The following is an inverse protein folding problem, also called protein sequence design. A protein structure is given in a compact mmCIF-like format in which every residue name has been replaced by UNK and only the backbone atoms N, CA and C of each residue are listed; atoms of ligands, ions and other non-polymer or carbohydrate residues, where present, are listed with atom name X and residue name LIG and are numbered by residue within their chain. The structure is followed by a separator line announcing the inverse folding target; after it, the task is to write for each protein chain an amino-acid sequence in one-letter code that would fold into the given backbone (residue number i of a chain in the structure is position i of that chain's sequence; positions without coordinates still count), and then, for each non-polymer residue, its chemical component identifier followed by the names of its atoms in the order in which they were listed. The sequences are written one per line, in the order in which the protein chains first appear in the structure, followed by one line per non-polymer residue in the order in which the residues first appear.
data_IF_642978549376
#
_entry.id   IF_642978549376
#
_cell.length_a   1.000
_cell.length_b   1.000
_cell.length_c   1.000
_cell.angle_alpha   90.00
_cell.angle_beta   90.00
_cell.angle_gamma   90.00
#
_symmetry.space_group_name_H-M   'P 1'
#
loop_
_entity.id
_entity.type
_entity.pdbx_description
1 polymer ?
#
# COMPACT_ATOMS: atom_id res chain seq x y z
N UNK A 1 19.17 3.18 7.60
CA UNK A 1 18.71 4.18 9.19
C UNK A 1 17.36 4.58 9.15
N UNK A 2 17.03 4.61 10.47
CA UNK A 2 15.63 4.58 10.63
C UNK A 2 15.35 6.05 10.60
N UNK A 3 14.12 6.75 10.01
CA UNK A 3 13.58 7.79 9.93
C UNK A 3 13.78 8.33 11.53
N UNK A 4 14.24 9.79 10.84
CA UNK A 4 14.78 10.29 11.70
C UNK A 4 14.14 11.81 12.65
N UNK A 5 12.68 11.53 12.83
CA UNK A 5 11.67 12.35 13.45
C UNK A 5 11.04 11.15 14.10
N UNK A 6 10.82 11.75 15.59
CA UNK A 6 10.15 10.93 16.36
C UNK A 6 8.45 10.87 16.10
N UNK A 7 8.24 9.37 16.28
CA UNK A 7 6.88 8.79 15.68
C UNK A 7 6.19 9.01 16.52
N UNK A 8 4.59 9.29 16.44
CA UNK A 8 3.39 9.45 17.08
C UNK A 8 2.04 9.34 16.80
N UNK A 9 1.11 9.06 17.87
CA UNK A 9 0.17 7.77 17.39
C UNK A 9 -0.88 8.88 16.42
N UNK A 10 -1.39 8.23 15.40
CA UNK A 10 -2.30 9.05 14.37
C UNK A 10 -3.70 9.93 15.21
N UNK A 11 -3.91 11.01 15.04
CA UNK A 11 -5.07 11.44 15.76
C UNK A 11 -6.49 11.25 16.32
N UNK A 12 -6.72 10.09 15.16
CA UNK A 12 -7.79 9.89 14.92
C UNK A 12 -7.84 8.84 15.41
N UNK A 13 -7.39 8.34 16.18
CA UNK A 13 -7.26 6.82 17.00
C UNK A 13 -7.87 7.10 18.61
N UNK A 14 -8.71 5.72 18.83
CA UNK A 14 -9.31 6.38 19.92
C UNK A 14 -8.57 5.96 21.16
N UNK A 15 -8.61 6.78 22.32
CA UNK A 15 -7.52 6.70 23.48
C UNK A 15 -8.51 6.07 24.85
N UNK A 16 -7.62 5.04 25.23
CA UNK A 16 -6.13 5.21 25.50
C UNK A 16 -5.87 4.31 23.83
N UNK A 17 -5.06 4.40 23.68
CA UNK A 17 -4.46 3.61 22.32
C UNK A 17 -4.51 1.98 22.59
N UNK A 18 -3.36 1.96 24.02
CA UNK A 18 -3.03 0.61 24.18
C UNK A 18 -4.06 -0.34 24.22
N UNK A 19 -5.09 0.03 25.02
CA UNK A 19 -6.69 -0.74 25.35
C UNK A 19 -7.58 -1.02 23.59
N UNK A 20 -7.08 0.02 22.46
CA UNK A 20 -8.28 0.16 21.72
C UNK A 20 -8.15 -0.36 20.48
N UNK A 21 -6.49 -0.29 20.01
CA UNK A 21 -5.97 -0.07 18.68
C UNK A 21 -4.98 -1.29 19.01
N UNK A 22 -4.84 -1.99 17.86
CA UNK A 22 -4.23 -3.34 16.83
C UNK A 22 -4.49 -3.06 16.05
N UNK A 23 -2.57 -2.93 15.46
CA UNK A 23 -2.67 -2.90 14.20
C UNK A 23 -2.74 -4.06 13.13
N UNK A 24 -2.68 -5.11 13.84
CA UNK A 24 -2.57 -6.58 13.05
C UNK A 24 -4.09 -6.92 13.36
N UNK A 25 -4.40 -6.84 12.28
CA UNK A 25 -5.92 -7.39 12.41
C UNK A 25 -6.16 -9.01 12.43
N UNK A 26 -5.21 -9.63 12.18
CA UNK A 26 -5.77 -11.17 12.59
C UNK A 26 -4.54 -11.74 13.84
N UNK A 27 -5.04 -12.37 14.91
CA UNK A 27 -4.29 -12.80 15.80
C UNK A 27 -3.59 -14.00 15.68
N UNK A 28 -2.24 -13.95 15.50
CA UNK A 28 -1.54 -15.57 15.46
C UNK A 28 -1.83 -16.53 16.69
N UNK A 29 -1.51 -15.61 17.62
CA UNK A 29 -1.79 -16.70 18.85
C UNK A 29 -2.53 -15.73 20.22
N UNK A 30 -3.03 -16.37 20.85
CA UNK A 30 -3.75 -15.75 21.94
C UNK A 30 -2.95 -15.99 23.15
N UNK A 31 -3.07 -15.24 24.46
CA UNK A 31 -2.23 -15.61 25.64
C UNK A 31 -2.49 -16.74 26.46
N UNK A 32 -3.47 -17.60 25.93
CA UNK A 32 -3.59 -19.51 26.58
C UNK A 32 -3.00 -20.32 25.61
N UNK A 33 -2.44 -20.07 24.25
CA UNK A 33 -1.49 -20.72 23.85
C UNK A 33 -0.24 -20.99 24.82
N UNK A 34 0.59 -22.65 24.17
CA UNK A 34 1.71 -22.63 24.93
C UNK A 34 2.65 -21.77 23.83
N UNK A 35 3.70 -20.69 24.90
CA UNK A 35 4.59 -20.17 24.07
C UNK A 35 5.92 -20.51 23.88
N UNK A 36 6.01 -21.89 24.20
CA UNK A 36 7.43 -22.38 23.58
C UNK A 36 7.23 -23.67 22.13
N UNK A 37 5.62 -23.20 21.85
CA UNK A 37 5.70 -24.05 20.39
C UNK A 37 4.48 -22.78 19.33
N UNK A 38 4.64 -23.24 17.93
CA UNK A 38 4.39 -22.08 17.23
C UNK A 38 3.11 -22.27 17.02
N UNK A 39 1.87 -21.58 17.11
CA UNK A 39 0.34 -22.14 16.75
C UNK A 39 0.26 -22.52 15.10
N UNK A 40 -0.89 -23.06 14.90
CA UNK A 40 -0.92 -23.43 13.69
C UNK A 40 -1.51 -21.88 12.29
N UNK A 41 -1.72 -20.71 13.24
CA UNK A 41 -1.61 -19.26 12.22
C UNK A 41 0.20 -18.66 12.37
N UNK A 42 0.34 -19.08 13.15
CA UNK A 42 1.96 -18.47 12.82
C UNK A 42 2.84 -19.57 11.94
N UNK A 43 2.64 -20.62 11.75
CA UNK A 43 3.12 -21.39 11.02
C UNK A 43 2.46 -21.35 9.35
N UNK A 44 1.57 -21.00 9.08
CA UNK A 44 0.88 -20.15 7.85
C UNK A 44 1.46 -19.43 7.70
N UNK A 45 1.83 -18.38 8.25
CA UNK A 45 1.94 -16.88 7.71
C UNK A 45 3.23 -17.09 7.69
N UNK A 46 4.23 -17.77 9.04
CA UNK A 46 5.76 -18.06 8.28
C UNK A 46 5.94 -18.90 6.95
N UNK A 47 4.87 -19.51 6.75
CA UNK A 47 5.18 -20.26 5.31
C UNK A 47 5.12 -19.32 4.08
N UNK A 48 3.69 -18.71 4.37
CA UNK A 48 3.40 -17.35 3.49
C UNK A 48 4.59 -16.45 2.90
N UNK A 49 5.27 -16.14 4.06
CA UNK A 49 6.24 -15.17 3.60
C UNK A 49 7.71 -16.60 3.41
N UNK A 50 7.89 -17.30 4.09
CA UNK A 50 9.30 -18.07 3.34
C UNK A 50 8.65 -18.23 1.82
N UNK A 51 7.72 -18.33 1.30
CA UNK A 51 7.03 -18.81 -0.09
C UNK A 51 7.22 -17.65 -0.66
N UNK A 52 7.38 -16.22 -0.80
CA UNK A 52 7.50 -14.95 -0.97
C UNK A 52 9.16 -14.96 -1.67
N UNK A 53 10.46 -15.74 -0.22
CA UNK A 53 11.63 -15.32 -0.49
C UNK A 53 11.75 -16.03 -2.05
N UNK A 54 11.68 -16.35 -2.99
CA UNK A 54 12.54 -16.99 -4.42
C UNK A 54 12.05 -15.65 -5.43
N UNK A 55 10.82 -14.73 -5.17
CA UNK A 55 10.40 -13.21 -5.82
C UNK A 55 11.06 -12.23 -5.46
N UNK A 56 11.54 -12.48 -3.71
CA UNK A 56 11.99 -10.71 -3.72
C UNK A 56 13.81 -11.61 -4.13
N UNK A 57 14.35 -12.63 -4.36
CA UNK A 57 15.67 -13.07 -4.53
C UNK A 57 15.72 -12.56 -6.00
N UNK A 58 14.63 -13.16 -6.97
CA UNK A 58 15.06 -13.12 -8.35
C UNK A 58 14.93 -11.13 -8.74
N UNK A 59 14.28 -10.59 -7.94
CA UNK A 59 14.36 -9.20 -7.97
C UNK A 59 16.17 -8.86 -7.67
N UNK A 60 16.17 -8.92 -6.26
CA UNK A 60 17.59 -8.58 -6.04
C UNK A 60 18.61 -8.79 -6.79
N UNK A 61 18.93 -10.21 -7.30
CA UNK A 61 19.61 -10.12 -8.04
C UNK A 61 20.24 -9.53 -9.30
N UNK A 62 18.93 -8.66 -9.51
CA UNK A 62 19.08 -8.39 -11.06
C UNK A 62 19.04 -6.47 -10.74
N UNK A 63 18.98 -6.40 -9.61
CA UNK A 63 19.13 -4.90 -8.90
C UNK A 63 20.77 -4.33 -9.47
N UNK A 64 21.17 -3.44 -10.55
CA UNK A 64 22.08 -2.83 -11.48
C UNK A 64 22.50 -1.94 -10.41
N UNK A 65 22.37 -1.44 -8.96
CA UNK A 65 22.33 -0.66 -8.05
C UNK A 65 23.50 -0.84 -6.86
N UNK A 66 23.68 -2.40 -7.26
CA UNK A 66 23.94 -2.93 -5.82
C UNK A 66 25.16 -3.94 -6.68
N UNK A 67 26.13 -3.84 -5.84
CA UNK A 67 27.49 -4.36 -6.62
C UNK A 67 27.32 -6.22 -5.66
N UNK A 68 27.72 -7.35 -7.17
CA UNK A 68 27.52 -8.57 -6.48
C UNK A 68 26.31 -8.65 -6.09
N UNK A 69 25.29 -8.03 -6.85
CA UNK A 69 23.71 -8.34 -6.48
C UNK A 69 23.33 -9.75 -6.42
N UNK A 70 23.84 -10.92 -7.31
CA UNK A 70 23.55 -12.07 -6.77
C UNK A 70 23.51 -13.23 -5.85
N UNK A 71 24.69 -12.78 -5.32
CA UNK A 71 25.87 -13.51 -4.33
C UNK A 71 25.28 -12.58 -2.74
N UNK A 72 24.73 -11.33 -2.89
CA UNK A 72 23.64 -10.63 -1.73
C UNK A 72 22.68 -10.94 -2.05
N UNK A 73 21.86 -11.39 -3.11
CA UNK A 73 20.15 -12.14 -3.37
C UNK A 73 20.02 -13.43 -2.79
N UNK A 74 21.44 -14.28 -2.99
CA UNK A 74 21.85 -15.33 -2.20
C UNK A 74 21.58 -15.47 -0.59
N UNK A 75 22.57 -14.21 -0.37
CA UNK A 75 22.46 -14.47 1.25
C UNK A 75 21.40 -13.82 1.87
N UNK A 76 20.30 -13.00 0.96
CA UNK A 76 19.05 -12.39 1.76
C UNK A 76 18.34 -13.81 2.13
N UNK A 77 18.60 -14.74 0.90
CA UNK A 77 17.39 -15.80 0.87
C UNK A 77 18.11 -16.75 1.90
N UNK A 78 19.53 -17.08 1.91
CA UNK A 78 19.91 -17.71 3.28
C UNK A 78 19.46 -17.07 4.81
N UNK A 79 19.80 -16.07 5.06
CA UNK A 79 19.51 -15.37 5.96
C UNK A 79 18.05 -15.28 6.78
N UNK A 80 17.08 -14.65 5.91
CA UNK A 80 15.65 -14.84 5.90
C UNK A 80 14.89 -16.00 6.12
N UNK A 81 15.27 -17.15 5.17
CA UNK A 81 14.83 -19.04 5.26
C UNK A 81 15.19 -19.03 6.53
N UNK A 82 16.40 -19.05 7.31
CA UNK A 82 16.92 -19.50 8.51
C UNK A 82 16.28 -18.65 9.68
N UNK A 83 15.70 -17.64 9.67
CA UNK A 83 14.91 -16.57 10.26
C UNK A 83 13.55 -16.92 10.90
N UNK A 84 13.38 -16.72 9.57
CA UNK A 84 11.85 -18.23 9.54
C UNK A 84 11.95 -19.21 10.08
N UNK A 85 12.60 -20.05 10.10
CA UNK A 85 13.14 -21.27 10.62
C UNK A 85 13.12 -21.57 11.83
N UNK A 86 13.80 -20.25 12.55
CA UNK A 86 13.98 -20.29 13.73
C UNK A 86 12.96 -19.66 14.04
N UNK A 87 11.89 -18.85 13.90
CA UNK A 87 10.43 -18.87 14.48
C UNK A 87 9.79 -19.72 14.71
N UNK A 88 9.62 -20.63 13.85
CA UNK A 88 9.06 -22.26 13.93
C UNK A 88 9.13 -23.09 14.77
N UNK A 89 10.62 -22.75 15.33
CA UNK A 89 11.56 -23.73 16.42
C UNK A 89 11.27 -23.03 18.16
N UNK A 90 11.22 -21.78 18.09
CA UNK A 90 10.82 -20.76 19.37
C UNK A 90 10.66 -19.62 18.63
N UNK A 91 9.34 -19.78 18.87
CA UNK A 91 8.14 -18.38 19.01
C UNK A 91 8.61 -17.21 19.36
N UNK A 92 9.52 -17.11 20.52
CA UNK A 92 10.16 -15.80 21.06
C UNK A 92 11.51 -15.43 20.63
N UNK A 93 11.83 -16.09 19.70
CA UNK A 93 12.98 -15.95 18.89
C UNK A 93 12.66 -14.48 18.26
N UNK A 94 14.28 -13.82 17.69
CA UNK A 94 13.64 -13.04 16.91
C UNK A 94 13.13 -11.76 17.20
N UNK A 95 13.13 -11.79 18.16
CA UNK A 95 11.68 -10.66 18.81
C UNK A 95 9.98 -11.03 18.95
N UNK A 96 9.80 -12.14 18.42
CA UNK A 96 8.36 -12.61 18.42
C UNK A 96 7.82 -13.23 19.75
N UNK A 97 7.04 -13.34 20.12
CA UNK A 97 5.91 -14.16 18.90
C UNK A 97 5.79 -13.15 17.53
N UNK A 98 5.44 -13.95 16.76
CA UNK A 98 5.52 -12.65 15.17
C UNK A 98 4.27 -12.81 14.89
N UNK A 99 4.26 -11.61 14.24
CA UNK A 99 2.83 -11.19 13.63
C UNK A 99 3.26 -10.61 12.33
N UNK A 100 2.15 -9.97 11.41
CA UNK A 100 2.53 -9.62 10.17
C UNK A 100 3.50 -8.35 10.05
N UNK A 101 3.80 -7.58 10.85
CA UNK A 101 4.91 -6.43 11.24
C UNK A 101 5.94 -6.86 11.17
N UNK A 102 6.44 -8.09 12.08
CA UNK A 102 7.46 -8.64 12.28
C UNK A 102 8.37 -9.09 11.32
N UNK A 103 7.23 -10.34 10.57
CA UNK A 103 7.44 -10.80 9.30
C UNK A 103 8.56 -9.84 7.89
N UNK A 104 7.45 -8.85 7.84
CA UNK A 104 7.82 -7.68 7.16
C UNK A 104 9.39 -7.08 7.36
N UNK A 105 9.16 -6.82 8.76
CA UNK A 105 10.52 -6.02 9.10
C UNK A 105 11.65 -6.32 8.73
N UNK A 106 11.85 -8.21 9.68
CA UNK A 106 13.27 -8.53 9.23
C UNK A 106 13.11 -8.75 7.75
N UNK A 107 12.35 -8.97 7.09
CA UNK A 107 12.65 -9.17 5.08
C UNK A 107 13.59 -7.82 5.09
N UNK A 108 12.76 -6.57 5.40
CA UNK A 108 13.21 -5.75 4.97
C UNK A 108 14.59 -5.14 5.38
N UNK A 109 14.78 -5.67 6.85
CA UNK A 109 16.00 -4.95 7.69
C UNK A 109 17.38 -5.90 7.07
N UNK A 110 16.87 -7.23 6.47
CA UNK A 110 18.36 -8.18 5.84
C UNK A 110 18.16 -7.34 4.50
N UNK A 111 17.16 -7.33 3.85
CA UNK A 111 17.65 -6.67 2.45
C UNK A 111 18.62 -5.38 2.50
N UNK A 112 18.33 -4.25 3.59
CA UNK A 112 19.06 -3.29 3.82
C UNK A 112 20.53 -3.53 3.99
N UNK A 113 20.35 -4.13 5.29
CA UNK A 113 21.60 -4.81 5.35
C UNK A 113 23.01 -5.17 4.47
N UNK A 114 22.50 -5.94 3.63
CA UNK A 114 22.67 -6.52 2.46
C UNK A 114 23.39 -5.48 1.48
N UNK A 115 22.65 -3.94 1.46
CA UNK A 115 23.32 -2.75 0.49
C UNK A 115 22.19 -2.72 -0.44
N UNK A 116 20.67 -3.78 -0.64
CA UNK A 116 19.32 -3.13 -1.04
C UNK A 116 18.73 -2.14 -0.80
N UNK A 117 18.52 -1.07 -1.88
CA UNK A 117 17.64 -0.06 -1.23
C UNK A 117 16.39 0.32 -1.71
N UNK A 118 16.15 0.23 -2.87
CA UNK A 118 14.84 -0.77 -3.41
C UNK A 118 14.93 -1.62 -4.61
N UNK A 119 15.29 -3.14 -4.22
CA UNK A 119 14.63 -4.00 -5.55
C UNK A 119 13.54 -4.12 -6.56
N UNK A 120 12.98 -3.02 -6.18
CA UNK A 120 11.50 -2.96 -7.24
C UNK A 120 11.60 -1.56 -8.02
N UNK A 121 12.97 -0.77 -7.84
CA UNK A 121 12.91 0.20 -8.76
C UNK A 121 12.48 0.31 -9.85
N UNK A 122 13.06 -0.61 -10.08
CA UNK A 122 12.89 -0.46 -12.06
C UNK A 122 11.76 -0.71 -12.31
N UNK A 123 11.03 -1.48 -12.24
CA UNK A 123 9.39 -1.91 -12.42
C UNK A 123 8.46 -1.10 -11.87
N UNK A 124 8.60 -0.22 -10.43
CA UNK A 124 7.78 0.77 -10.20
C UNK A 124 8.15 2.23 -11.20
N UNK A 125 9.30 2.34 -11.28
CA UNK A 125 9.64 3.36 -12.97
C UNK A 125 8.41 3.02 -13.87
N UNK A 126 8.70 1.67 -14.44
CA UNK A 126 8.29 1.56 -15.94
C UNK A 126 6.74 0.97 -15.38
N UNK A 127 5.80 0.55 -14.93
CA UNK A 127 4.59 0.71 -14.61
C UNK A 127 4.19 2.13 -14.16
N UNK A 128 4.85 3.23 -13.24
CA UNK A 128 4.57 4.39 -13.39
C UNK A 128 4.56 5.33 -14.92
N UNK A 129 5.35 4.90 -15.48
CA UNK A 129 5.40 5.50 -16.84
C UNK A 129 4.12 4.98 -17.76
N UNK A 130 3.91 4.13 -18.08
CA UNK A 130 2.71 3.58 -18.15
C UNK A 130 1.52 4.14 -18.07
N UNK A 131 1.20 3.75 -16.89
CA UNK A 131 -0.13 4.62 -15.68
C UNK A 131 0.10 6.03 -16.52
N UNK A 132 1.13 7.01 -16.10
CA UNK A 132 0.74 8.26 -16.42
C UNK A 132 0.29 8.22 -17.84
N UNK A 133 0.47 7.83 -18.56
CA UNK A 133 -0.03 7.56 -20.42
C UNK A 133 -1.52 7.54 -20.00
N UNK A 134 -1.70 6.28 -19.91
CA UNK A 134 -3.09 5.97 -19.61
C UNK A 134 -4.42 7.45 -18.74
N UNK A 135 -3.57 8.13 -18.01
CA UNK A 135 -4.02 9.16 -16.97
C UNK A 135 -4.87 9.99 -17.38
N UNK A 136 -5.33 10.60 -18.81
CA UNK A 136 -6.29 11.30 -19.11
C UNK A 136 -7.33 10.39 -19.72
N UNK A 137 -7.20 9.41 -20.44
CA UNK A 137 -8.07 8.52 -21.04
C UNK A 137 -9.29 7.75 -20.07
N UNK A 138 -8.49 7.77 -19.16
CA UNK A 138 -9.39 7.10 -17.56
C UNK A 138 -9.79 7.88 -16.58
N UNK A 139 -9.36 9.25 -16.72
CA UNK A 139 -10.28 10.59 -15.89
C UNK A 139 -11.09 10.78 -16.93
N UNK A 140 -11.00 11.30 -18.17
CA UNK A 140 -11.87 11.38 -19.28
C UNK A 140 -13.07 10.66 -19.28
N UNK A 141 -13.07 9.07 -19.26
CA UNK A 141 -13.69 7.85 -18.37
C UNK A 141 -15.00 8.09 -17.37
N UNK A 142 -14.15 8.32 -16.47
CA UNK A 142 -14.90 9.08 -15.38
C UNK A 142 -15.71 9.84 -15.28
N UNK A 143 -15.41 11.42 -16.21
CA UNK A 143 -16.00 12.66 -16.33
C UNK A 143 -16.92 12.30 -16.95
N UNK A 144 -17.49 11.65 -17.92
CA UNK A 144 -18.37 10.77 -18.99
C UNK A 144 -19.01 10.81 -18.05
N UNK A 145 -19.86 9.82 -16.85
CA UNK A 145 -20.58 9.39 -16.27
C UNK A 145 -21.26 10.92 -15.64
N UNK A 146 -22.66 11.01 -16.08
CA UNK A 146 -23.03 11.87 -15.68
C UNK A 146 -23.71 11.78 -13.91
N UNK A 147 -24.35 10.95 -13.83
CA UNK A 147 -24.54 10.34 -12.40
C UNK A 147 -23.26 10.27 -11.40
N UNK A 148 -23.22 11.39 -10.58
CA UNK A 148 -22.60 10.45 -9.52
C UNK A 148 -22.26 10.00 -8.43
N UNK A 149 -23.76 8.96 -8.09
CA UNK A 149 -23.68 7.85 -7.24
C UNK A 149 -22.72 6.80 -8.47
N UNK A 150 -23.26 6.45 -10.01
CA UNK A 150 -22.45 5.80 -10.82
C UNK A 150 -21.04 5.94 -11.09
N UNK A 151 -20.65 7.55 -10.97
CA UNK A 151 -18.89 8.04 -11.38
C UNK A 151 -18.31 7.21 -9.83
N UNK A 152 -18.61 7.60 -8.62
CA UNK A 152 -18.45 7.44 -7.57
C UNK A 152 -17.94 5.83 -7.52
N UNK A 153 -18.90 5.10 -8.01
CA UNK A 153 -18.76 3.45 -8.11
C UNK A 153 -17.62 3.50 -8.63
N UNK A 154 -17.37 3.48 -10.13
CA UNK A 154 -16.69 3.91 -11.38
C UNK A 154 -15.09 3.89 -10.62
N UNK A 155 -14.99 4.84 -9.78
CA UNK A 155 -13.92 4.96 -9.07
C UNK A 155 -13.41 3.92 -8.02
N UNK A 156 -13.99 3.48 -7.15
CA UNK A 156 -13.92 2.60 -6.32
C UNK A 156 -13.43 1.43 -6.87
N UNK A 157 -14.00 1.38 -8.35
CA UNK A 157 -13.82 -0.09 -8.97
C UNK A 157 -12.42 -0.10 -9.39
N UNK A 158 -12.27 1.74 -10.01
CA UNK A 158 -10.64 1.51 -10.46
C UNK A 158 -9.74 1.55 -9.44
N UNK A 159 -10.08 1.68 -8.18
CA UNK A 159 -9.11 1.41 -6.74
C UNK A 159 -8.66 0.26 -6.75
N UNK A 160 -10.16 -0.86 -6.73
CA UNK A 160 -10.00 -2.11 -7.02
C UNK A 160 -9.08 -2.31 -8.24
N UNK A 161 -9.09 -2.26 -9.14
CA UNK A 161 -8.52 -2.87 -10.46
C UNK A 161 -7.09 -2.29 -10.04
N UNK A 162 -6.87 -1.41 -9.85
CA UNK A 162 -5.59 -0.48 -9.42
C UNK A 162 -4.69 -1.50 -8.50
N UNK A 163 -4.98 -1.99 -7.93
CA UNK A 163 -4.17 -2.56 -6.19
C UNK A 163 -4.54 -3.96 -7.11
N UNK A 164 -5.03 -4.83 -8.30
CA UNK A 164 -4.85 -6.06 -8.02
C UNK A 164 -3.54 -5.98 -9.36
N UNK A 165 -3.44 -4.98 -9.50
CA UNK A 165 -1.69 -4.89 -10.08
C UNK A 165 -0.45 -4.64 -9.33
N UNK A 166 -0.65 -5.42 -8.12
CA UNK A 166 0.36 -5.99 -7.02
C UNK A 166 0.98 -6.79 -7.81
N UNK A 167 2.50 -6.20 -7.67
CA UNK A 167 3.63 -7.36 -8.43
C UNK A 167 4.36 -7.42 -7.46
N UNK A 168 4.13 -7.34 -5.57
CA UNK A 168 4.53 -8.36 -4.67
C UNK A 168 4.25 -9.99 -4.75
N UNK A 169 3.10 -9.99 -5.65
CA UNK A 169 2.71 -11.67 -5.70
C UNK A 169 3.41 -11.99 -7.13
N UNK A 170 4.34 -13.23 -6.89
CA UNK A 170 4.83 -13.83 -8.19
C UNK A 170 4.05 -14.47 -9.33
N UNK A 171 2.59 -14.57 -9.16
CA UNK A 171 1.64 -14.68 -10.02
C UNK A 171 1.30 -13.82 -10.82
N UNK A 172 0.57 -12.79 -10.19
CA UNK A 172 0.12 -11.94 -11.10
C UNK A 172 1.21 -10.84 -11.81
N UNK A 173 2.44 -10.80 -11.84
CA UNK A 173 3.32 -10.38 -13.10
C UNK A 173 3.32 -10.65 -14.08
N UNK A 174 3.44 -12.01 -14.20
CA UNK A 174 3.88 -12.86 -15.55
C UNK A 174 2.57 -12.70 -16.78
N UNK A 175 1.58 -12.58 -16.51
CA UNK A 175 0.49 -12.31 -17.22
C UNK A 175 -0.39 -10.71 -17.70
N UNK A 176 1.15 -9.77 -17.72
CA UNK A 176 0.63 -8.87 -18.60
C UNK A 176 2.06 -7.88 -18.88
N UNK A 177 2.45 -8.00 -19.77
CA UNK A 177 3.75 -7.57 -20.25
C UNK A 177 3.35 -7.04 -21.41
N UNK A 178 2.50 -6.93 -22.28
CA UNK A 178 2.20 -6.77 -23.38
C UNK A 178 0.36 -6.07 -23.20
N UNK A 179 0.17 -4.59 -23.47
CA UNK A 179 -0.75 -3.33 -24.26
C UNK A 179 -1.61 -3.29 -23.09
N UNK A 180 -1.78 -1.98 -22.68
CA UNK A 180 -2.72 -1.07 -21.53
C UNK A 180 -3.99 -1.02 -21.73
N UNK A 181 -4.47 -2.27 -22.60
CA UNK A 181 -6.07 -2.53 -22.58
C UNK A 181 -6.12 -3.57 -21.50
N UNK A 182 -5.52 -3.34 -20.28
CA UNK A 182 -5.76 -4.19 -19.17
C UNK A 182 -6.20 -3.63 -17.85
N UNK A 183 -6.42 -2.14 -17.82
CA UNK A 183 -6.35 -1.98 -16.46
C UNK A 183 -8.09 -1.49 -16.88
N UNK A 184 -8.66 -0.66 -17.96
CA UNK A 184 -10.12 -1.00 -18.01
C UNK A 184 -10.63 -2.08 -18.06
N UNK A 185 -10.21 -2.89 -18.77
CA UNK A 185 -10.57 -4.42 -19.04
C UNK A 185 -10.57 -5.51 -17.29
N UNK A 186 -9.84 -4.28 -16.45
CA UNK A 186 -9.85 -5.23 -15.03
C UNK A 186 -10.52 -4.74 -14.01
N UNK A 187 -10.88 -3.46 -14.36
CA UNK A 187 -12.46 -2.90 -13.93
C UNK A 187 -13.48 -3.60 -13.85
N UNK A 188 -13.89 -4.19 -15.51
CA UNK A 188 -14.97 -4.58 -15.69
C UNK A 188 -15.24 -6.03 -15.45
N UNK A 189 -13.76 -6.41 -15.14
CA UNK A 189 -13.42 -8.57 -14.56
C UNK A 189 -14.08 -8.23 -13.24
N UNK A 190 -13.89 -7.08 -12.47
CA UNK A 190 -13.57 -7.60 -11.10
C UNK A 190 -15.08 -8.57 -10.78
N UNK A 191 -14.88 -9.01 -9.10
CA UNK A 191 -15.62 -10.17 -9.33
C UNK A 191 -17.23 -9.03 -8.68
N UNK A 192 -18.42 -9.78 -8.91
CA UNK A 192 -19.65 -9.35 -8.96
C UNK A 192 -20.08 -8.56 -7.50
N UNK A 193 -20.82 -7.66 -7.09
CA UNK A 193 -21.27 -7.28 -5.73
C UNK A 193 -22.27 -8.60 -5.38
N UNK A 194 -22.84 -8.74 -4.24
CA UNK A 194 -21.72 -7.85 -2.85
C UNK A 194 -20.39 -8.96 -2.86
N UNK A 195 -19.64 -7.69 -2.27
CA UNK A 195 -18.23 -8.30 -2.20
C UNK A 195 -18.30 -8.53 -0.74
N UNK A 196 -17.47 -9.68 0.13
CA UNK A 196 -16.97 -9.80 0.95
C UNK A 196 -17.56 -8.98 2.13
N UNK A 197 -16.89 -7.75 2.14
CA UNK A 197 -17.84 -6.52 3.00
C UNK A 197 -17.66 -5.23 2.15
N UNK A 198 -19.52 -5.06 1.95
CA UNK A 198 -19.73 -4.14 0.69
C UNK A 198 -20.39 -2.82 1.90
N UNK A 199 -19.76 -1.75 1.76
CA UNK A 199 -20.24 -0.76 2.55
C UNK A 199 -20.66 0.54 1.41
N UNK A 200 -20.69 -0.01 -0.29
CA UNK A 200 -20.16 1.11 -1.05
C UNK A 200 -21.79 1.88 -0.91
N UNK A 201 -22.98 1.30 -0.88
CA UNK A 201 -24.16 1.87 -1.18
C UNK A 201 -24.37 2.77 -0.16
N UNK A 202 -23.73 2.38 1.32
CA UNK A 202 -23.65 3.09 2.64
C UNK A 202 -23.19 4.63 1.98
N UNK A 203 -21.67 3.92 1.47
CA UNK A 203 -20.92 5.50 1.31
C UNK A 203 -21.53 6.38 0.16
N UNK A 204 -22.16 6.00 -0.88
CA UNK A 204 -22.37 6.53 -2.05
C UNK A 204 -23.63 7.95 -1.06
N UNK A 205 -24.57 6.89 -0.32
CA UNK A 205 -25.55 8.22 0.28
C UNK A 205 -24.86 8.72 1.18
N UNK A 206 -24.00 8.63 2.16
CA UNK A 206 -23.23 10.06 2.23
C UNK A 206 -22.40 10.39 1.19
N UNK A 207 -21.93 10.19 0.31
CA UNK A 207 -21.02 11.10 -0.39
C UNK A 207 -21.68 11.91 -1.13
N UNK A 208 -23.08 12.08 -0.91
CA UNK A 208 -24.38 12.51 -2.20
C UNK A 208 -24.82 13.73 -0.64
N UNK A 209 -24.73 13.85 0.38
CA UNK A 209 -25.52 14.57 1.07
C UNK A 209 -24.04 14.67 2.10
N UNK A 210 -23.05 14.63 2.30
CA UNK A 210 -21.79 14.72 2.90
C UNK A 210 -20.79 15.90 2.09
N UNK A 211 -20.61 17.29 2.32
CA UNK A 211 -19.09 17.29 1.70
C UNK A 211 -18.15 17.27 2.96
N UNK A 212 -17.65 16.40 2.91
CA UNK A 212 -16.10 16.21 3.30
C UNK A 212 -15.05 17.42 3.37
N UNK A 213 -14.32 17.81 4.16
CA UNK A 213 -13.60 19.24 4.24
C UNK A 213 -12.08 18.33 4.10
N UNK A 214 -12.08 17.31 4.72
CA UNK A 214 -10.63 17.04 4.37
C UNK A 214 -10.45 15.14 4.98
N UNK A 215 -10.07 14.83 3.77
CA UNK A 215 -9.47 13.36 3.80
C UNK A 215 -7.88 13.19 3.54
N UNK A 216 -7.44 11.84 4.04
CA UNK A 216 -6.17 11.47 4.45
C UNK A 216 -6.59 10.17 3.77
N UNK A 217 -5.40 9.75 2.55
CA UNK A 217 -5.89 8.49 1.74
C UNK A 217 -4.53 8.09 1.80
N UNK A 218 -4.15 6.26 2.76
CA UNK A 218 -3.03 5.93 3.17
C UNK A 218 -2.87 4.95 1.88
N UNK A 219 -1.77 5.45 1.10
CA UNK A 219 -1.39 4.81 -0.26
C UNK A 219 -0.88 3.67 -0.48
N UNK A 220 -1.04 2.74 -1.14
CA UNK A 220 -0.38 1.76 -0.92
C UNK A 220 0.25 0.89 -2.66
N UNK A 221 0.35 0.88 -3.75
CA UNK A 221 1.33 0.24 -5.15
C UNK A 221 1.67 1.59 -5.28
N UNK A 222 2.59 1.31 -6.49
CA UNK A 222 2.77 2.45 -7.68
C UNK A 222 2.13 1.91 -8.54
N UNK A 223 2.35 2.30 -10.02
CA UNK A 223 2.07 2.45 -11.06
C UNK A 223 0.10 2.63 -11.11
N UNK A 224 -0.52 1.65 -11.71
CA UNK A 224 -1.48 1.94 -12.31
C UNK A 224 -2.82 1.82 -10.57
N UNK A 225 -2.24 1.64 -9.69
CA UNK A 225 -2.94 1.33 -8.66
C UNK A 225 -2.43 2.95 -8.11
N UNK A 226 -1.59 3.68 -7.97
CA UNK A 226 -1.55 5.12 -7.24
C UNK A 226 -2.37 6.07 -8.45
N UNK A 227 -1.58 6.23 -9.80
CA UNK A 227 -2.08 6.64 -11.15
C UNK A 227 -3.48 6.50 -11.80
N UNK A 228 -3.74 5.09 -11.86
CA UNK A 228 -5.33 5.35 -12.13
C UNK A 228 -6.46 5.09 -11.45
N UNK A 229 -5.93 4.26 -10.14
CA UNK A 229 -7.01 4.09 -9.45
C UNK A 229 -7.23 5.54 -8.07
N UNK A 230 -6.15 5.21 -7.18
CA UNK A 230 -6.28 6.84 -6.35
C UNK A 230 -6.54 8.40 -6.77
N UNK A 231 -5.59 8.66 -8.12
CA UNK A 231 -5.47 10.07 -8.39
C UNK A 231 -6.72 10.32 -8.88
N UNK A 232 -7.66 9.76 -9.71
CA UNK A 232 -8.32 9.88 -10.18
C UNK A 232 -9.99 9.87 -9.36
N UNK A 233 -9.95 9.29 -8.07
CA UNK A 233 -10.48 9.56 -7.24
C UNK A 233 -10.45 10.57 -5.82
N UNK A 234 -9.05 10.64 -5.86
CA UNK A 234 -8.31 12.12 -5.34
C UNK A 234 -8.95 13.26 -6.04
N UNK A 235 -8.90 13.37 -7.23
CA UNK A 235 -9.41 14.17 -7.90
C UNK A 235 -10.72 14.21 -7.95
N UNK A 236 -11.07 13.63 -7.80
CA UNK A 236 -12.96 13.93 -7.85
C UNK A 236 -13.45 14.49 -6.10
N UNK A 237 -12.27 13.97 -5.18
CA UNK A 237 -12.70 14.90 -4.13
C UNK A 237 -12.39 15.81 -4.08
N UNK A 238 -11.25 16.54 -4.51
CA UNK A 238 -10.70 18.08 -5.15
C UNK A 238 -11.80 18.86 -5.57
N UNK A 239 -12.67 17.82 -6.38
CA UNK A 239 -13.91 18.51 -7.67
C UNK A 239 -14.76 19.01 -6.66
N UNK A 240 -14.94 18.09 -5.86
CA UNK A 240 -15.97 18.25 -4.75
C UNK A 240 -15.93 19.13 -3.35
N UNK A 241 -14.26 20.53 -3.78
CA UNK A 241 -14.11 21.11 -2.63
C UNK A 241 -13.32 20.46 -1.46
N UNK A 242 -13.15 18.96 -1.08
CA UNK A 242 -12.51 18.26 -0.22
C UNK A 242 -10.70 18.91 -0.10
N UNK A 243 -10.34 19.04 0.68
CA UNK A 243 -8.79 19.15 0.94
C UNK A 243 -8.65 17.56 1.22
N UNK A 244 -7.47 16.97 0.07
CA UNK A 244 -6.97 15.70 0.22
C UNK A 244 -5.79 15.84 0.61
N UNK A 245 -5.53 14.98 1.66
CA UNK A 245 -3.86 14.51 1.91
C UNK A 245 -3.30 13.16 1.54
N UNK A 246 -2.11 12.60 0.71
CA UNK A 246 -2.24 11.53 0.43
C UNK A 246 -0.91 10.89 0.99
N UNK A 247 -1.40 10.42 2.18
CA UNK A 247 0.25 9.31 2.91
C UNK A 247 0.86 8.29 2.45
N UNK A 248 2.03 8.83 1.84
CA UNK A 248 2.78 7.38 1.36
C UNK A 248 4.29 6.95 2.14
N UNK A 249 4.79 6.11 1.70
CA UNK A 249 6.08 5.43 2.73
C UNK A 249 6.83 6.64 2.71
N UNK A 250 7.80 6.20 4.05
CA UNK A 250 9.09 7.23 3.90
C UNK A 250 10.23 6.46 3.26
N UNK A 251 10.50 4.84 2.80
CA UNK A 251 10.69 4.12 2.55
C UNK A 251 10.56 3.27 1.72
N UNK A 252 11.21 2.43 0.44
CA UNK A 252 10.65 1.75 -0.49
C UNK A 252 10.64 0.44 0.36
N UNK A 253 9.37 -0.16 0.36
CA UNK A 253 8.65 -1.62 0.60
C UNK A 253 8.11 -2.53 -1.00
N UNK A 254 8.61 -3.51 -0.72
CA UNK A 254 7.88 -4.08 -1.88
C UNK A 254 7.48 -3.24 -3.25
N UNK A 255 6.56 -2.85 -3.83
CA UNK A 255 6.06 -1.62 -4.89
C UNK A 255 5.42 -0.41 -4.11
N UNK A 256 5.31 -0.33 -3.19
CA UNK A 256 4.84 0.38 -2.45
C UNK A 256 5.36 2.07 -2.93
N UNK A 257 4.38 3.20 -2.95
CA UNK A 257 4.34 4.30 -3.76
C UNK A 257 5.15 4.81 -2.59
N UNK A 258 6.69 5.72 -2.77
CA UNK A 258 7.30 6.35 -1.55
C UNK A 258 6.73 8.03 -1.85
N UNK A 259 6.86 8.66 -0.75
CA UNK A 259 6.95 10.09 -0.77
C UNK A 259 7.62 11.03 -1.54
N UNK A 260 8.63 10.98 -1.93
CA UNK A 260 9.75 11.18 -2.73
C UNK A 260 9.05 10.88 -4.25
N UNK A 261 8.69 9.78 -4.58
CA UNK A 261 7.88 9.42 -5.56
C UNK A 261 6.77 9.86 -6.08
N UNK A 262 5.88 9.64 -4.92
CA UNK A 262 4.60 10.39 -5.04
C UNK A 262 4.47 12.11 -5.69
N UNK A 263 5.69 12.77 -4.78
CA UNK A 263 5.95 14.11 -5.53
C UNK A 263 6.35 14.62 -7.15
N UNK A 264 7.10 13.43 -7.50
CA UNK A 264 7.36 12.98 -8.69
C UNK A 264 6.28 13.23 -9.59
N UNK A 265 5.23 11.78 -9.45
CA UNK A 265 4.57 11.65 -10.01
C UNK A 265 3.45 12.78 -10.59
N UNK A 266 2.83 13.01 -9.12
CA UNK A 266 2.11 14.61 -8.97
C UNK A 266 2.33 15.54 -9.92
N UNK A 267 4.02 15.56 -9.92
CA UNK A 267 4.70 17.04 -10.81
C UNK A 267 4.57 16.49 -12.03
N UNK A 268 4.52 15.45 -12.51
CA UNK A 268 4.59 15.03 -14.04
C UNK A 268 3.06 14.81 -14.58
N UNK A 269 1.83 14.90 -13.72
CA UNK A 269 0.68 15.23 -13.82
C UNK A 269 -0.08 16.36 -13.71
N UNK A 270 0.59 17.25 -13.50
CA UNK A 270 0.17 18.45 -12.91
C UNK A 270 0.33 19.05 -14.06
N UNK A 271 -0.73 19.93 -14.85
CA UNK A 271 -0.68 20.75 -15.92
C UNK A 271 0.35 22.48 -15.19
N UNK A 272 0.81 23.69 -16.05
CA UNK A 272 1.50 24.52 -16.26
C UNK A 272 0.73 25.29 -14.69
N UNK A 273 -0.70 25.24 -14.89
CA UNK A 273 -1.75 26.14 -13.60
C UNK A 273 -1.88 25.61 -12.47
N UNK A 274 -1.03 24.04 -12.46
CA UNK A 274 -1.14 23.48 -11.57
C UNK A 274 -2.36 22.64 -10.78
N UNK A 275 -3.15 22.37 -12.21
CA UNK A 275 -4.42 21.38 -11.99
C UNK A 275 -4.29 20.13 -12.73
N UNK A 276 -4.73 18.74 -12.28
CA UNK A 276 -5.18 17.88 -12.65
C UNK A 276 -6.29 17.16 -13.46
N UNK A 277 -6.12 17.54 -14.93
CA UNK A 277 -6.81 17.41 -15.77
C UNK A 277 -8.22 18.73 -15.43
N UNK A 278 -7.63 20.01 -15.54
CA UNK A 278 -8.82 20.52 -15.47
C UNK A 278 -9.18 21.41 -13.23
N UNK A 279 -8.81 20.20 -13.01
CA UNK A 279 -9.38 20.22 -11.41
C UNK A 279 -8.08 21.09 -10.75
N UNK A 280 -8.37 21.94 -9.82
CA UNK A 280 -6.96 22.82 -8.95
C UNK A 280 -6.66 21.65 -7.85
N UNK A 281 -5.65 21.35 -8.04
CA UNK A 281 -4.68 20.30 -6.79
C UNK A 281 -3.87 21.26 -6.03
N UNK A 282 -4.54 22.94 -5.70
CA UNK A 282 -3.98 23.64 -4.48
C UNK A 282 -4.33 22.78 -3.58
N UNK A 283 -5.26 22.12 -3.20
CA UNK A 283 -5.54 21.48 -1.58
C UNK A 283 -5.15 20.12 -1.63
N UNK A 284 -4.52 19.78 -2.72
CA UNK A 284 -3.97 18.14 -2.40
C UNK A 284 -2.04 18.42 -2.05
N UNK A 285 -2.16 18.04 -0.75
CA UNK A 285 -0.93 17.55 -0.08
C UNK A 285 -0.75 16.03 -0.07
N UNK A 286 0.81 16.25 -0.37
CA UNK A 286 1.45 14.91 -0.19
C UNK A 286 1.80 14.54 1.40
N UNK A 287 2.46 13.71 2.10
CA UNK A 287 2.49 13.97 3.30
C UNK A 287 3.23 12.25 3.43
N UNK A 288 4.79 12.76 4.05
CA UNK A 288 5.15 11.40 4.56
C UNK A 288 4.31 10.83 5.77
N UNK A 289 4.70 9.60 5.51
CA UNK A 289 3.74 8.33 6.80
C UNK A 289 4.68 8.31 8.03
N UNK A 290 6.06 8.34 7.70
CA UNK A 290 6.97 7.67 8.34
C UNK A 290 7.15 6.41 8.19
N UNK A 291 6.49 5.32 7.53
CA UNK A 291 6.31 4.18 7.16
C UNK A 291 7.36 3.55 6.51
N UNK A 292 8.03 2.35 6.93
CA UNK A 292 9.07 1.91 5.80
C UNK A 292 8.49 0.53 5.27
N UNK A 293 7.10 -0.07 5.49
CA UNK A 293 6.87 -1.33 5.52
C UNK A 293 5.65 -1.46 4.64
N UNK A 294 5.26 -2.82 4.50
CA UNK A 294 4.11 -2.98 2.81
C UNK A 294 2.39 -2.77 4.22
N UNK A 295 2.88 -2.70 5.38
CA UNK A 295 1.43 -3.05 6.52
C UNK A 295 2.07 -1.88 7.56
N UNK A 296 0.94 -1.30 8.08
CA UNK A 296 0.75 -0.07 8.55
C UNK A 296 0.52 0.04 10.25
N UNK A 297 1.47 0.78 11.24
CA UNK A 297 0.71 1.03 12.66
C UNK A 297 0.94 2.25 12.88
N UNK A 298 -1.07 2.55 13.00
CA UNK A 298 -1.18 4.05 13.20
C UNK A 298 -0.75 4.48 14.27
N UNK A 299 -0.55 3.43 15.36
CA UNK A 299 0.09 3.87 17.00
C UNK A 299 1.45 4.97 16.18
N UNK A 300 2.05 4.71 15.22
CA UNK A 300 3.62 5.00 15.07
C UNK A 300 3.22 5.42 13.18
N UNK A 301 2.98 6.70 13.26
CA UNK A 301 3.00 7.39 11.87
C UNK A 301 4.10 9.26 12.67
N UNK A 302 4.26 9.42 11.04
CA UNK A 302 5.71 10.40 11.39
C UNK A 302 4.68 12.12 12.29
N UNK A 303 4.90 13.03 12.91
CA UNK A 303 4.43 14.09 13.24
C UNK A 303 3.99 14.76 12.13
N UNK A 304 4.56 14.91 11.07
CA UNK A 304 3.61 15.45 9.46
C UNK A 304 2.91 15.28 9.55
N UNK A 305 2.12 13.96 9.30
CA UNK A 305 0.55 13.15 9.11
C UNK A 305 -0.25 13.23 10.05
N UNK A 306 0.78 13.29 11.61
CA UNK A 306 -0.07 13.63 12.66
C UNK A 306 -1.04 14.93 12.39
N UNK A 307 0.22 15.93 12.34
CA UNK A 307 -0.30 17.14 12.38
C UNK A 307 -1.44 17.49 11.14
N UNK A 308 -1.13 16.89 10.27
CA UNK A 308 -1.87 17.47 8.56
C UNK A 308 -3.17 16.02 9.00
N UNK A 309 -3.46 15.07 9.79
CA UNK A 309 -4.36 14.82 9.81
C UNK A 309 -5.29 14.95 11.16
N UNK A 310 -5.33 16.13 11.91
CA UNK A 310 -5.66 16.38 13.21
C UNK A 310 -7.42 16.34 12.52
N UNK A 311 -7.83 17.36 11.54
CA UNK A 311 -9.07 17.99 11.75
C UNK A 311 -9.45 17.13 10.55
N UNK A 312 -9.09 16.21 9.85
CA UNK A 312 -9.54 15.43 8.84
C UNK A 312 -10.84 14.44 9.12
N UNK A 313 -11.81 14.79 8.16
CA UNK A 313 -13.30 13.87 8.80
C UNK A 313 -13.56 13.11 7.58
N UNK A 314 -12.66 12.49 6.96
CA UNK A 314 -12.75 11.42 6.39
C UNK A 314 -11.28 10.33 6.23
N UNK A 315 -10.79 9.27 6.57
CA UNK A 315 -9.87 8.66 6.32
C UNK A 315 -10.12 7.08 5.50
N UNK A 316 -9.13 7.21 4.46
CA UNK A 316 -9.14 6.24 3.51
C UNK A 316 -7.83 5.19 3.82
N UNK A 317 -7.78 3.55 4.29
CA UNK A 317 -6.68 2.91 3.96
C UNK A 317 -6.98 2.28 2.77
N UNK A 318 -6.25 2.32 1.66
CA UNK A 318 -6.17 1.59 0.69
C UNK A 318 -5.32 0.20 0.75
N UNK A 319 -4.87 -0.67 -0.69
CA UNK A 319 -4.43 -1.89 0.04
C UNK A 319 -4.79 -2.78 0.74
N UNK A 320 -3.88 -4.17 0.21
CA UNK A 320 -4.21 -5.51 1.33
C UNK A 320 -3.46 -5.44 2.42
N UNK A 321 -4.32 -5.95 3.61
CA UNK A 321 -2.96 -7.04 4.77
C UNK A 321 -3.93 -8.03 4.36
N UNK A 322 -3.39 -8.88 3.36
CA UNK A 322 -3.69 -10.13 2.58
C UNK A 322 -3.81 -11.45 4.15
N UNK A 323 -5.12 -11.85 4.98
CA UNK A 323 -4.74 -13.02 5.09
C UNK A 323 -4.62 -13.97 3.87
N UNK A 324 -3.32 -15.39 3.72
CA UNK A 324 -3.62 -16.65 3.64
C UNK A 324 -4.95 -16.82 3.29
N UNK A 325 -5.03 -17.96 1.69
CA UNK A 325 -6.20 -18.20 1.38
C UNK A 325 -6.84 -18.91 2.84
N UNK A 326 -8.88 -18.50 2.75
CA UNK A 326 -9.41 -19.56 2.88
C UNK A 326 -9.67 -20.86 1.96
N UNK A 327 -9.38 -21.88 2.73
CA UNK A 327 -9.67 -23.15 2.04
C UNK A 327 -11.35 -23.21 0.98
#
# INVERSE_FOLDING_TARGET
MESASEMVPFPLLQTPIESNYRACTIPYRFPSDNPKRPTPTELAWIDLFRNSIPSFKKRAESDPTVPDAPDRAEKFAERYGAILEDLKKDPESHGGPPDCILLCRIREQILRELGFRDIFKKVKDEENAKAISLFSDVVNLNDAIEDEGKRLENLVRGIFAGNIFDLGSAQLAEVFSKDGMSFLASCQNLLPRPWVIDDLDTFKLKWSKKSWKKAIIFVDNSGADIILGILPFARELLRRGTQVVLAANDLPSINDVTYPELIEIISKLKDENGKLMGVDASNLLIANSGNDLPVIDLAQVSQELAFLAADADLVIMEGMVRPGDRD
#
